data_IF_688344795450
#
_entry.id   IF_688344795450
#
_cell.length_a   1.000
_cell.length_b   1.000
_cell.length_c   1.000
_cell.angle_alpha   90.00
_cell.angle_beta   90.00
_cell.angle_gamma   90.00
#
_symmetry.space_group_name_H-M   'P 1'
#
loop_
_entity.id
_entity.type
_entity.pdbx_description
1 polymer ?
#
# COMPACT_ATOMS: atom_id res chain seq x y z
N UNK A 1 -13.48 4.20 11.19
CA UNK A 1 -13.28 3.60 10.02
C UNK A 1 -12.13 2.92 9.36
N UNK A 2 -12.52 1.57 8.54
CA UNK A 2 -12.14 0.73 8.18
C UNK A 2 -10.50 0.95 8.09
N UNK A 3 -9.38 -0.11 8.31
CA UNK A 3 -8.09 0.43 7.55
C UNK A 3 -7.32 1.67 8.19
N UNK A 4 -7.56 2.30 9.45
CA UNK A 4 -7.11 3.60 9.33
C UNK A 4 -5.17 3.35 9.65
N UNK A 5 -5.13 2.35 10.32
CA UNK A 5 -3.83 2.26 10.48
C UNK A 5 -3.23 1.91 8.97
N UNK A 6 -3.78 0.75 8.30
CA UNK A 6 -3.39 1.12 6.70
C UNK A 6 -3.01 2.44 6.12
N UNK A 7 -3.96 3.15 6.16
CA UNK A 7 -4.51 3.87 5.17
C UNK A 7 -3.58 5.53 5.34
N UNK A 8 -3.01 5.28 7.32
CA UNK A 8 -2.06 6.36 7.48
C UNK A 8 -0.92 6.38 7.16
N UNK A 9 -0.87 4.50 7.26
CA UNK A 9 0.81 4.13 6.79
C UNK A 9 1.33 4.56 4.79
N UNK A 10 0.12 4.83 4.50
CA UNK A 10 0.10 5.05 3.31
C UNK A 10 0.67 6.37 2.68
N UNK A 11 -0.11 7.21 3.95
CA UNK A 11 0.09 8.77 3.67
C UNK A 11 1.80 8.65 4.15
N UNK A 12 2.13 8.39 4.86
CA UNK A 12 2.93 8.51 6.00
C UNK A 12 3.89 8.07 4.76
N UNK A 13 4.10 7.22 4.33
CA UNK A 13 4.95 6.18 3.16
C UNK A 13 4.99 7.17 1.66
N UNK A 14 4.20 8.14 1.46
CA UNK A 14 3.66 8.91 0.69
C UNK A 14 4.13 7.96 -0.85
N UNK A 15 3.30 6.99 -0.42
CA UNK A 15 2.88 6.49 -1.55
C UNK A 15 1.53 6.21 -1.90
N UNK A 16 0.96 5.88 -3.26
CA UNK A 16 0.05 5.87 -3.97
C UNK A 16 -0.81 4.78 -3.87
N UNK A 17 -1.99 4.69 -3.53
CA UNK A 17 -2.73 3.19 -3.58
C UNK A 17 -2.60 2.49 -4.81
N UNK A 18 -2.79 3.14 -5.57
CA UNK A 18 -2.50 1.94 -7.11
C UNK A 18 -1.13 1.42 -7.07
N UNK A 19 0.02 2.44 -6.89
CA UNK A 19 1.35 1.88 -6.47
C UNK A 19 1.53 0.35 -5.20
N UNK A 20 0.82 0.68 -4.31
CA UNK A 20 0.74 -0.75 -3.43
C UNK A 20 0.04 -1.87 -4.33
N UNK A 21 -0.93 -1.73 -4.59
CA UNK A 21 -1.89 -2.37 -5.30
C UNK A 21 -1.32 -3.12 -6.69
N UNK A 22 0.01 -2.61 -7.31
CA UNK A 22 0.63 -2.93 -8.53
C UNK A 22 1.79 -3.70 -7.70
N UNK A 23 2.14 -3.17 -6.74
CA UNK A 23 3.29 -4.11 -5.89
C UNK A 23 2.82 -5.39 -5.39
N UNK A 24 1.54 -5.61 -4.84
CA UNK A 24 1.07 -6.95 -4.50
C UNK A 24 -0.01 -7.98 -5.30
N UNK A 25 0.21 -7.11 -7.04
CA UNK A 25 -0.59 -8.26 -7.82
C UNK A 25 -2.21 -8.01 -7.98
N UNK A 26 -2.59 -7.31 -7.35
CA UNK A 26 -4.16 -6.54 -7.37
C UNK A 26 -4.38 -5.65 -8.21
N UNK A 27 -5.75 -5.11 -8.69
CA UNK A 27 -6.15 -4.02 -9.02
C UNK A 27 -6.12 -2.83 -8.30
N UNK A 28 -6.30 -1.89 -9.13
CA UNK A 28 -6.41 0.09 -8.10
C UNK A 28 -8.20 -0.42 -7.44
N UNK A 29 -8.85 -0.89 -8.17
CA UNK A 29 -10.25 -1.10 -7.87
C UNK A 29 -9.75 -2.17 -7.01
N UNK A 30 -9.73 -3.63 -6.93
CA UNK A 30 -9.31 -4.26 -5.96
C UNK A 30 -9.11 -3.74 -4.49
N UNK A 31 -7.92 -3.03 -4.66
CA UNK A 31 -7.50 -2.48 -3.55
C UNK A 31 -8.51 -1.34 -2.55
N UNK A 32 -9.42 -0.45 -3.64
CA UNK A 32 -9.91 0.30 -2.80
C UNK A 32 -11.65 -0.40 -2.36
N UNK A 33 -11.97 -1.57 -2.99
CA UNK A 33 -12.75 -2.50 -2.47
C UNK A 33 -12.46 -3.05 -0.56
N UNK A 34 -10.97 -3.25 -1.14
CA UNK A 34 -10.23 -3.90 0.63
C UNK A 34 -10.43 -3.19 1.32
N UNK A 35 -10.11 -1.92 1.10
CA UNK A 35 -9.94 -0.89 2.38
C UNK A 35 -11.33 -0.39 2.44
N UNK A 36 -12.05 -1.15 2.08
CA UNK A 36 -13.80 -0.83 2.53
C UNK A 36 -14.15 -1.09 3.68
N UNK A 37 -13.62 -2.14 3.71
CA UNK A 37 -13.69 -3.23 5.03
C UNK A 37 -12.47 -3.43 5.80
N UNK A 38 -12.63 -3.63 7.06
CA UNK A 38 -11.60 -3.95 7.78
C UNK A 38 -10.90 -5.67 7.06
N UNK A 39 -9.67 -5.20 6.76
CA UNK A 39 -8.86 -6.48 6.49
C UNK A 39 -8.59 -7.46 7.21
N UNK A 40 -8.30 -8.74 7.48
CA UNK A 40 -7.57 -10.05 8.27
C UNK A 40 -6.10 -9.55 8.23
N UNK A 41 -5.49 -10.16 9.40
CA UNK A 41 -4.33 -9.48 9.88
C UNK A 41 -3.42 -9.85 8.56
N UNK A 42 -3.41 -10.96 7.48
CA UNK A 42 -3.13 -11.32 6.58
C UNK A 42 -3.01 -10.50 5.38
N UNK A 43 -4.28 -10.68 5.32
CA UNK A 43 -4.77 -8.92 4.14
C UNK A 43 -3.57 -8.20 4.29
N UNK A 44 -3.93 -7.37 5.90
CA UNK A 44 -2.81 -6.45 6.49
C UNK A 44 -1.55 -6.12 5.92
N UNK A 45 -1.10 -7.65 6.05
CA UNK A 45 0.57 -8.02 6.35
C UNK A 45 1.06 -7.97 4.39
N UNK A 46 0.03 -8.23 3.72
CA UNK A 46 0.07 -7.99 2.69
C UNK A 46 0.44 -6.51 1.63
N UNK A 47 -0.44 -5.96 2.36
CA UNK A 47 -0.71 -4.07 1.87
C UNK A 47 0.94 -3.93 2.94
N UNK A 48 1.07 -3.85 3.86
CA UNK A 48 1.90 -3.40 4.67
C UNK A 48 3.86 -3.62 3.34
N UNK A 49 3.67 -4.91 2.76
CA UNK A 49 4.66 -5.68 2.37
C UNK A 49 5.10 -4.63 1.18
N UNK A 50 3.58 -4.00 0.47
CA UNK A 50 3.45 -3.96 -0.79
C UNK A 50 3.86 -2.31 -0.75
N UNK A 51 3.40 -1.64 0.19
CA UNK A 51 3.65 -0.38 0.92
C UNK A 51 5.58 -0.36 1.01
N UNK A 52 5.85 -1.23 1.55
CA UNK A 52 7.46 -1.38 1.79
C UNK A 52 8.19 -1.27 0.52
N UNK A 53 7.64 -1.95 -0.26
CA UNK A 53 8.12 -2.07 -1.52
C UNK A 53 8.05 -1.09 -2.51
N UNK A 54 7.02 -0.59 -2.58
CA UNK A 54 6.88 0.76 -2.90
C UNK A 54 7.96 2.22 -2.57
N UNK A 55 8.16 1.74 -1.10
CA UNK A 55 8.82 3.06 -0.44
C UNK A 55 10.12 2.93 -1.05
N UNK A 56 10.86 1.36 -0.80
CA UNK A 56 12.15 1.49 -1.54
C UNK A 56 12.23 1.75 -2.86
N UNK A 57 11.18 1.17 -3.58
CA UNK A 57 11.65 1.55 -5.19
C UNK A 57 11.45 3.47 -5.45
N UNK A 58 10.90 3.88 -4.14
CA UNK A 58 10.85 5.55 -4.38
C UNK A 58 12.51 6.26 -3.85
N UNK A 59 12.89 5.47 -2.76
CA UNK A 59 14.01 5.66 -2.57
C UNK A 59 15.32 5.36 -3.29
N UNK A 60 14.84 4.41 -3.97
CA UNK A 60 16.00 4.13 -5.17
C UNK A 60 15.68 4.95 -6.31
N UNK A 61 14.69 5.35 -6.69
CA UNK A 61 14.60 6.62 -7.78
C UNK A 61 15.23 7.44 -7.33
N UNK A 62 14.89 8.00 -6.19
CA UNK A 62 15.59 9.68 -5.49
C UNK A 62 16.55 9.59 -5.43
N UNK A 63 17.75 8.09 -5.23
CA UNK A 63 19.23 8.10 -5.40
C UNK A 63 19.78 8.23 -7.01
N UNK A 64 18.39 7.98 -7.80
CA UNK A 64 19.38 7.36 -9.47
C UNK A 64 19.32 9.30 -9.78
N UNK A 65 18.60 9.71 -9.52
CA UNK A 65 17.84 11.22 -9.89
C UNK A 65 18.96 12.05 -9.19
#
# INVERSE_FOLDING_TARGET
MCNEDLRNEIRIANVKQWEVADAIGISEMTMVKWLRKELSPDKKAMVRNGIAAVKAKHETNKQVS
#
